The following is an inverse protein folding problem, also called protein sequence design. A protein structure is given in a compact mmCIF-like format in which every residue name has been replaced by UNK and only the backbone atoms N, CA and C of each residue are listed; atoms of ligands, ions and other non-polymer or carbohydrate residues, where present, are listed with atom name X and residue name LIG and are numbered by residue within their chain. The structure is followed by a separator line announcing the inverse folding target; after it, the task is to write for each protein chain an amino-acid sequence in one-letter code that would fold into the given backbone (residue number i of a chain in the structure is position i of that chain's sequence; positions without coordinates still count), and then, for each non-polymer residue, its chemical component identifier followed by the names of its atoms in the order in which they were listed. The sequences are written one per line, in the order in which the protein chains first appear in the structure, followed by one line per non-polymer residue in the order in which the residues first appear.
data_IF_008773546855
#
_entry.id   IF_008773546855
#
_cell.length_a   1.000
_cell.length_b   1.000
_cell.length_c   1.000
_cell.angle_alpha   90.00
_cell.angle_beta   90.00
_cell.angle_gamma   90.00
#
_symmetry.space_group_name_H-M   'P 1'
#
loop_
_entity.id
_entity.type
_entity.pdbx_description
1 polymer ?
#
# COMPACT_ATOMS: atom_id res chain seq x y z
N UNK A 1 -2.47 4.80 13.28
CA UNK A 1 -3.58 3.41 13.35
C UNK A 1 -3.00 2.37 12.09
N UNK A 2 -2.58 1.22 12.18
CA UNK A 2 -2.29 0.66 10.79
C UNK A 2 -3.61 0.59 9.91
N UNK A 3 -2.92 0.88 8.34
CA UNK A 3 -3.79 1.28 7.32
C UNK A 3 -3.86 -0.13 6.33
N UNK A 4 -3.01 -1.15 7.18
CA UNK A 4 -2.82 -2.56 6.44
C UNK A 4 -3.04 -4.01 7.11
N UNK A 5 -3.97 -4.67 6.92
CA UNK A 5 -4.48 -5.80 7.12
C UNK A 5 -2.62 -6.70 7.66
N UNK A 6 -2.40 -7.10 8.58
CA UNK A 6 -1.10 -7.99 8.79
C UNK A 6 -1.37 -8.92 8.17
N UNK A 7 -2.77 -10.10 8.79
CA UNK A 7 -2.55 -11.46 8.02
C UNK A 7 -3.09 -10.95 6.46
N UNK A 8 -3.20 -10.33 5.91
CA UNK A 8 -3.18 -10.42 4.45
C UNK A 8 -1.48 -10.03 3.53
N UNK A 9 -0.92 -9.13 4.34
CA UNK A 9 0.41 -9.06 4.40
C UNK A 9 1.27 -9.95 4.20
N UNK A 10 0.77 -11.07 5.28
CA UNK A 10 1.57 -12.28 5.76
C UNK A 10 1.39 -13.12 4.38
N UNK A 11 -0.01 -13.64 4.23
CA UNK A 11 -0.42 -14.40 3.16
C UNK A 11 0.49 -14.26 2.28
N UNK A 12 0.22 -13.11 1.37
CA UNK A 12 0.82 -12.62 0.18
C UNK A 12 2.57 -12.50 -0.15
N UNK A 13 2.91 -12.57 1.54
CA UNK A 13 4.90 -12.82 1.46
C UNK A 13 4.95 -14.25 1.49
N UNK A 14 3.45 -14.76 2.10
CA UNK A 14 4.27 -16.16 2.30
C UNK A 14 4.15 -16.97 1.11
N UNK A 15 3.21 -16.97 -0.11
CA UNK A 15 2.79 -17.01 -1.22
C UNK A 15 3.76 -16.79 -2.34
N UNK A 16 4.53 -16.02 -2.22
CA UNK A 16 5.81 -15.61 -2.23
C UNK A 16 6.64 -16.04 -2.17
N UNK A 17 6.54 -17.25 -1.27
CA UNK A 17 7.67 -18.13 -0.73
C UNK A 17 8.69 -17.97 0.69
N UNK A 18 8.39 -16.19 0.94
CA UNK A 18 9.19 -15.75 2.18
C UNK A 18 8.48 -15.69 3.23
N UNK A 19 9.15 -15.78 4.54
CA UNK A 19 9.06 -15.31 5.59
C UNK A 19 9.04 -13.90 5.86
N UNK A 20 8.16 -13.31 7.22
CA UNK A 20 7.99 -12.28 7.21
C UNK A 20 8.54 -11.28 8.71
N UNK A 21 9.21 -10.72 8.47
CA UNK A 21 9.79 -9.82 10.04
C UNK A 21 8.95 -9.61 10.56
N UNK A 22 8.83 -9.13 11.59
CA UNK A 22 8.18 -8.21 12.77
C UNK A 22 7.98 -7.00 12.26
N UNK A 23 8.96 -6.34 11.94
CA UNK A 23 9.34 -5.17 11.43
C UNK A 23 8.51 -4.91 9.87
N UNK A 24 8.60 -5.86 9.30
CA UNK A 24 7.74 -5.50 8.01
C UNK A 24 6.49 -5.19 7.82
N UNK A 25 5.87 -5.00 8.65
CA UNK A 25 4.49 -4.49 8.99
C UNK A 25 4.40 -2.96 9.01
N UNK A 26 5.03 -2.63 9.45
CA UNK A 26 5.59 -0.80 10.26
C UNK A 26 5.98 -0.41 8.25
N UNK A 27 6.99 -1.02 8.07
CA UNK A 27 7.69 -0.40 6.64
C UNK A 27 6.40 -0.58 5.43
N UNK A 28 5.70 -1.50 4.97
CA UNK A 28 4.65 -1.43 4.42
C UNK A 28 3.78 -0.34 5.00
N UNK A 29 2.95 -0.20 5.54
CA UNK A 29 2.64 0.74 6.36
C UNK A 29 2.95 2.09 6.18
N UNK A 30 3.87 2.13 6.10
CA UNK A 30 4.68 3.83 6.14
C UNK A 30 4.78 3.84 4.42
N UNK A 31 4.81 2.76 3.65
CA UNK A 31 4.92 2.95 2.29
C UNK A 31 3.50 3.35 1.74
N UNK A 32 1.98 2.49 2.41
CA UNK A 32 0.70 3.43 2.13
C UNK A 32 0.52 4.63 2.71
N UNK A 33 0.97 4.75 3.55
CA UNK A 33 0.76 6.19 4.31
C UNK A 33 1.99 7.63 3.21
N UNK A 34 3.05 6.71 2.55
CA UNK A 34 3.91 7.91 1.46
C UNK A 34 2.60 7.80 0.31
N UNK A 35 2.24 6.37 -0.10
CA UNK A 35 1.76 6.23 -1.24
C UNK A 35 0.03 7.68 -1.10
N UNK A 36 -0.34 7.29 -0.04
CA UNK A 36 -1.54 8.30 0.75
C UNK A 36 -1.09 9.88 0.16
N UNK A 37 -0.05 10.20 0.75
CA UNK A 37 1.06 11.50 0.81
C UNK A 37 0.83 12.10 -1.14
N UNK A 38 1.13 11.16 -1.47
CA UNK A 38 1.71 11.41 -2.83
C UNK A 38 0.47 11.42 -3.75
N UNK A 39 -1.01 10.42 -3.68
CA UNK A 39 -1.79 10.84 -4.33
C UNK A 39 -2.78 11.94 -3.44
N UNK A 40 -2.86 12.56 -2.45
CA UNK A 40 -2.85 14.07 -2.36
C UNK A 40 -2.36 15.18 -3.26
N UNK A 41 -1.17 14.74 -3.01
CA UNK A 41 -0.35 15.84 -3.36
C UNK A 41 -0.69 16.16 -5.19
N UNK A 42 -0.63 14.59 -6.27
CA UNK A 42 -0.88 14.28 -7.25
C UNK A 42 -2.32 15.10 -7.57
N UNK A 43 -3.42 14.86 -6.62
CA UNK A 43 -4.85 14.98 -6.99
C UNK A 43 -4.88 16.86 -7.27
N UNK A 44 -4.10 17.65 -5.92
CA UNK A 44 -4.46 18.94 -5.49
C UNK A 44 -3.45 19.31 -6.64
N UNK A 45 -2.11 18.78 -6.97
CA UNK A 45 -1.51 19.68 -7.95
C UNK A 45 -2.72 19.78 -9.81
N UNK A 46 -3.51 18.55 -9.50
CA UNK A 46 -4.01 18.61 -10.91
C UNK A 46 -5.87 19.82 -10.26
N UNK A 47 -5.43 20.07 -9.49
CA UNK A 47 -6.96 20.34 -9.16
C UNK A 47 -7.86 20.20 -8.67
N UNK A 48 -7.79 18.81 -8.41
CA UNK A 48 -8.98 18.24 -8.12
C UNK A 48 -9.33 17.99 -6.66
N UNK A 49 -9.99 17.97 -6.26
CA UNK A 49 -10.16 17.87 -4.54
C UNK A 49 -10.86 15.69 -4.19
N UNK A 50 -10.94 15.20 -5.65
CA UNK A 50 -11.40 13.71 -5.55
C UNK A 50 -10.13 12.72 -6.25
N UNK A 51 -9.37 12.40 -4.70
CA UNK A 51 -8.58 11.15 -5.36
C UNK A 51 -9.44 10.49 -6.21
N UNK A 52 -8.57 9.81 -7.62
CA UNK A 52 -8.64 8.35 -8.35
C UNK A 52 -7.58 7.60 -8.68
N UNK A 53 -8.04 6.52 -9.00
CA UNK A 53 -6.72 4.97 -8.91
C UNK A 53 -5.53 5.97 -9.86
N UNK A 54 -5.73 6.55 -10.94
CA UNK A 54 -4.52 7.71 -11.41
C UNK A 54 -3.64 8.71 -10.76
N UNK A 55 -4.27 9.17 -9.70
CA UNK A 55 -3.62 10.12 -8.16
C UNK A 55 -2.61 8.66 -7.52
N UNK A 56 -2.67 7.69 -7.61
CA UNK A 56 -2.32 6.28 -7.01
C UNK A 56 -1.14 5.82 -7.37
N UNK A 57 -1.93 5.09 -8.66
CA UNK A 57 -1.21 4.23 -9.56
C UNK A 57 -2.34 3.76 -10.88
N UNK A 58 -1.50 2.92 -11.36
CA UNK A 58 -2.12 2.40 -12.75
C UNK A 58 -2.92 0.86 -12.45
N UNK A 59 -2.79 0.24 -11.33
CA UNK A 59 -3.61 -1.49 -11.27
C UNK A 59 -5.05 -1.06 -10.42
N UNK A 60 -5.27 -2.01 -10.35
CA UNK A 60 -6.61 -2.04 -9.23
C UNK A 60 -6.70 -3.48 -8.84
N UNK A 61 -6.72 -3.67 -7.56
CA UNK A 61 -6.76 -4.96 -7.00
C UNK A 61 -8.08 -5.16 -5.92
N UNK A 62 -8.50 -6.58 -5.73
CA UNK A 62 -9.71 -6.59 -4.34
C UNK A 62 -9.39 -7.42 -3.07
N UNK A 63 -8.09 -7.54 -3.04
CA UNK A 63 -7.21 -8.78 -2.16
C UNK A 63 -7.63 -7.66 -0.50
N UNK A 64 -8.22 -6.47 -0.46
CA UNK A 64 -8.34 -5.92 0.91
C UNK A 64 -7.18 -6.03 1.96
N UNK A 65 -5.76 -6.03 1.42
CA UNK A 65 -4.73 -5.83 1.90
C UNK A 65 -4.94 -4.35 2.67
N UNK A 66 -5.14 -3.50 2.27
CA UNK A 66 -5.21 -1.67 2.55
C UNK A 66 -6.89 -1.80 3.29
N UNK A 67 -6.77 -1.07 4.83
CA UNK A 67 -8.07 -0.65 5.16
C UNK A 67 -8.90 0.16 4.87
N UNK A 68 -9.38 -0.61 4.29
CA UNK A 68 -10.74 0.95 3.43
C UNK A 68 -11.03 2.15 4.16
N UNK A 69 -11.55 1.78 5.31
CA UNK A 69 -12.21 3.22 6.19
C UNK A 69 -10.83 4.06 6.54
N UNK A 70 -9.47 3.45 6.84
CA UNK A 70 -8.65 4.25 7.17
C UNK A 70 -8.05 4.79 6.63
N UNK A 71 -8.01 4.66 4.88
CA UNK A 71 -7.14 5.12 4.14
C UNK A 71 -8.05 6.40 3.41
N UNK A 72 -9.43 5.71 3.68
CA UNK A 72 -10.74 7.04 2.98
C UNK A 72 -10.21 7.99 4.47
N UNK A 73 -10.15 7.89 5.66
CA UNK A 73 -9.96 8.81 6.65
C UNK A 73 -8.70 9.62 6.66
N UNK A 74 -7.69 9.39 6.24
CA UNK A 74 -6.29 9.76 5.73
C UNK A 74 -6.27 10.54 4.70
N UNK A 75 -7.24 10.18 3.61
CA UNK A 75 -7.74 11.06 2.27
C UNK A 75 -7.81 12.35 3.03
N UNK A 76 -9.48 12.24 3.66
CA UNK A 76 -10.11 13.39 4.03
C UNK A 76 -9.77 14.07 5.05
N UNK A 77 -8.72 13.86 6.12
CA UNK A 77 -7.74 14.54 6.92
C UNK A 77 -6.98 14.97 6.35
N UNK A 78 -6.82 15.22 4.65
CA UNK A 78 -5.98 15.96 3.83
C UNK A 78 -6.83 17.14 2.88
N UNK A 79 -8.31 17.01 3.26
CA UNK A 79 -9.34 17.66 2.44
C UNK A 79 -9.10 17.11 1.22
N UNK A 80 -9.06 15.83 0.96
CA UNK A 80 -9.52 15.21 -0.56
C UNK A 80 -10.82 14.17 0.18
N UNK A 81 -11.75 13.93 -0.83
CA UNK A 81 -12.78 13.41 -1.38
C UNK A 81 -12.00 11.61 -1.98
N UNK A 82 -12.83 10.77 -1.46
CA UNK A 82 -12.18 9.29 -1.98
C UNK A 82 -12.78 8.60 -3.25
N UNK A 83 -12.97 8.87 -4.58
CA UNK A 83 -13.53 7.62 -5.73
C UNK A 83 -13.37 6.77 -5.58
N UNK A 84 -14.72 6.01 -5.84
CA UNK A 84 -15.00 4.63 -6.05
C UNK A 84 -13.86 3.61 -6.52
N UNK A 85 -13.16 4.17 -7.66
CA UNK A 85 -11.89 3.08 -8.28
C UNK A 85 -10.66 3.33 -7.08
N UNK A 86 -10.52 4.44 -5.95
CA UNK A 86 -8.84 4.75 -5.44
C UNK A 86 -9.05 3.65 -4.76
N UNK A 87 -9.70 2.85 -3.81
CA UNK A 87 -9.33 1.86 -2.99
C UNK A 87 -8.43 0.65 -3.73
N UNK A 88 -9.47 0.58 -5.17
CA UNK A 88 -8.94 -0.55 -5.65
C UNK A 88 -7.04 -0.73 -6.08
N UNK A 89 -6.73 0.83 -6.44
CA UNK A 89 -5.37 1.08 -6.46
C UNK A 89 -4.44 1.19 -5.71
N UNK A 90 -5.33 1.56 -4.42
CA UNK A 90 -4.25 1.52 -3.42
C UNK A 90 -4.13 -0.20 -2.77
N UNK A 91 -5.19 -0.77 -3.14
CA UNK A 91 -4.67 -2.25 -3.06
C UNK A 91 -3.69 -2.91 -3.97
N UNK A 92 -4.11 -2.56 -4.83
CA UNK A 92 -2.45 -2.89 -6.06
C UNK A 92 -1.50 -2.39 -5.95
N UNK A 93 -1.56 -1.62 -5.04
CA UNK A 93 -0.21 -0.41 -4.79
C UNK A 93 0.54 -1.57 -3.20
N UNK A 94 -0.30 -1.72 -2.78
CA UNK A 94 -0.02 -2.48 -1.30
C UNK A 94 0.72 -4.35 -2.11
N UNK A 95 0.07 -4.74 -2.93
CA UNK A 95 0.46 -5.72 -3.06
C UNK A 95 1.64 -5.79 -4.16
N UNK A 96 1.83 -4.40 -4.75
CA UNK A 96 2.87 -4.16 -5.53
C UNK A 96 4.41 -4.12 -4.39
N UNK A 97 3.77 -3.29 -3.58
CA UNK A 97 4.96 -3.08 -2.63
C UNK A 97 5.71 -4.57 -2.17
N UNK A 98 4.42 -5.36 -1.47
CA UNK A 98 4.59 -6.84 -1.19
C UNK A 98 5.39 -7.72 -1.87
N UNK A 99 5.15 -7.71 -3.42
CA UNK A 99 5.85 -8.35 -4.47
C UNK A 99 7.09 -7.85 -4.32
N UNK A 100 6.93 -6.20 -4.79
CA UNK A 100 8.72 -6.36 -4.66
C UNK A 100 9.74 -6.19 -3.55
N UNK A 101 8.77 -6.35 -2.46
CA UNK A 101 10.01 -6.85 -1.21
C UNK A 101 10.51 -8.11 -1.11
N UNK A 102 8.92 -9.29 -1.36
CA UNK A 102 9.35 -10.57 -1.85
C UNK A 102 10.28 -10.75 -2.83
N UNK A 103 10.77 -10.03 -3.67
CA UNK A 103 11.67 -10.04 -4.43
C UNK A 103 13.28 -10.15 -4.27
N UNK A 104 13.20 -8.48 -3.49
CA UNK A 104 14.20 -7.87 -3.07
C UNK A 104 14.92 -8.51 -2.21
N UNK A 105 14.20 -9.64 -1.46
CA UNK A 105 14.42 -10.55 -0.18
C UNK A 105 15.09 -11.63 -0.54
N UNK A 106 14.59 -12.30 -1.81
CA UNK A 106 14.57 -13.10 -2.84
C UNK A 106 16.22 -12.74 -3.47
N UNK A 107 16.47 -11.80 -4.15
CA UNK A 107 17.51 -11.50 -5.13
C UNK A 107 18.63 -11.41 -3.72
N UNK A 108 18.25 -11.02 -2.50
CA UNK A 108 19.41 -10.83 -2.06
C UNK A 108 19.74 -11.88 -0.74
N UNK A 109 19.42 -12.97 -1.30
CA UNK A 109 19.50 -14.46 -0.91
C UNK A 109 18.44 -14.88 0.93
N UNK A 110 17.76 -13.88 0.99
CA UNK A 110 17.33 -13.92 1.84
C UNK A 110 16.01 -14.69 1.88
N UNK A 111 15.38 -15.41 2.97
CA UNK A 111 13.92 -15.96 2.93
C UNK A 111 12.74 -15.40 3.90
N UNK A 112 13.32 -14.36 4.16
CA UNK A 112 12.47 -13.09 5.38
C UNK A 112 12.91 -11.76 4.88
N UNK A 113 11.33 -11.94 4.56
CA UNK A 113 11.50 -9.60 4.36
C UNK A 113 11.21 -9.06 5.21
N UNK A 114 12.12 -8.25 5.47
CA UNK A 114 12.54 -7.26 6.23
C UNK A 114 11.84 -5.58 5.83
N UNK A 115 11.82 -4.97 6.73
CA UNK A 115 11.49 -3.17 6.46
C UNK A 115 12.46 -2.82 5.59
N UNK A 116 13.46 -3.04 5.20
CA UNK A 116 14.66 -2.40 3.99
C UNK A 116 14.79 -3.55 2.29
N UNK A 117 13.37 -4.28 2.65
CA UNK A 117 12.44 -4.78 1.41
C UNK A 117 11.54 -3.99 0.85
N UNK A 118 10.70 -3.20 1.22
CA UNK A 118 9.78 -2.33 1.18
C UNK A 118 10.39 -1.04 0.96
#
# INVERSE_FOLDING_TARGET
MSMVYNSKMKEAIKAGGCNTAGDATGALNAAVEAAVASAVARCGSNGRKTIRSHDIGSGTSDSGMVVASRVKEAFKARGCNTGGDAMGAMNALAESAVSDAVSRAQANGRKTVRANDF
#
